data_IF_139879345876
#
_entry.id   IF_139879345876
#
_cell.length_a   1.000
_cell.length_b   1.000
_cell.length_c   1.000
_cell.angle_alpha   90.00
_cell.angle_beta   90.00
_cell.angle_gamma   90.00
#
_symmetry.space_group_name_H-M   'P 1'
#
loop_
_entity.id
_entity.type
_entity.pdbx_description
1 polymer ?
#
# COMPACT_ATOMS: atom_id res chain seq x y z
N UNK A 1 8.79 -28.98 27.90
CA UNK A 1 7.96 -29.06 26.51
C UNK A 1 6.96 -28.19 26.03
N UNK A 2 7.21 -26.87 25.74
CA UNK A 2 5.83 -25.58 25.45
C UNK A 2 5.76 -25.50 24.30
N UNK A 3 5.05 -26.17 23.03
CA UNK A 3 5.34 -25.48 22.15
C UNK A 3 3.96 -24.62 21.72
N UNK A 4 3.87 -23.76 21.55
CA UNK A 4 2.91 -22.58 20.76
C UNK A 4 3.56 -21.20 20.23
N UNK A 5 3.63 -21.27 18.80
CA UNK A 5 2.33 -20.89 18.08
C UNK A 5 2.65 -20.83 16.53
N UNK A 6 2.31 -21.39 15.67
CA UNK A 6 2.66 -21.05 14.13
C UNK A 6 2.78 -19.89 13.43
N UNK A 7 3.42 -19.22 13.49
CA UNK A 7 3.59 -17.91 12.63
C UNK A 7 2.04 -17.88 11.40
N UNK A 8 1.23 -17.35 11.78
CA UNK A 8 0.24 -16.81 11.33
C UNK A 8 -0.45 -15.71 10.88
N UNK A 9 0.42 -14.93 10.01
CA UNK A 9 0.26 -13.73 8.52
C UNK A 9 1.03 -13.73 7.57
N UNK A 10 0.80 -14.51 6.95
CA UNK A 10 1.39 -14.13 5.62
C UNK A 10 -0.55 -14.07 4.70
N UNK A 11 -0.60 -15.11 5.19
CA UNK A 11 -2.03 -15.41 4.16
C UNK A 11 -2.80 -14.90 3.79
N UNK A 12 -3.32 -13.97 4.41
CA UNK A 12 -4.56 -12.58 4.66
C UNK A 12 -4.03 -11.39 3.28
N UNK A 13 -2.82 -11.30 3.31
CA UNK A 13 -2.05 -10.32 2.37
C UNK A 13 -1.72 -10.60 1.30
N UNK A 14 -1.60 -11.88 0.69
CA UNK A 14 -1.60 -12.49 -0.35
C UNK A 14 -2.94 -12.41 -0.85
N UNK A 15 -4.17 -12.56 -0.34
CA UNK A 15 -5.02 -12.72 -1.03
C UNK A 15 -5.85 -11.10 -1.82
N UNK A 16 -5.47 -9.94 -0.73
CA UNK A 16 -5.24 -8.61 -1.35
C UNK A 16 -4.57 -8.20 -2.91
N UNK A 17 -3.50 -8.75 -2.50
CA UNK A 17 -2.64 -9.01 -3.59
C UNK A 17 -3.06 -9.64 -4.85
N UNK A 18 -3.42 -10.59 -4.88
CA UNK A 18 -4.23 -11.22 -6.12
C UNK A 18 -5.84 -10.23 -6.50
N UNK A 19 -6.43 -9.66 -5.31
CA UNK A 19 -7.53 -9.38 -5.88
C UNK A 19 -7.17 -7.87 -6.31
N UNK A 20 -5.69 -7.02 -6.11
CA UNK A 20 -5.22 -5.95 -6.90
C UNK A 20 -4.36 -6.47 -7.95
N UNK A 21 -4.32 -7.71 -8.76
CA UNK A 21 -3.73 -7.87 -9.62
C UNK A 21 -2.14 -7.60 -9.66
N UNK A 22 -2.00 -7.98 -8.30
CA UNK A 22 0.10 -8.00 -8.15
C UNK A 22 0.57 -8.51 -8.93
N UNK A 23 0.30 -9.74 -9.36
CA UNK A 23 1.36 -11.00 -10.19
C UNK A 23 2.40 -10.27 -11.39
N UNK A 24 1.71 -8.95 -11.94
CA UNK A 24 3.03 -8.39 -13.28
C UNK A 24 3.52 -7.22 -12.59
N UNK A 25 4.84 -7.42 -12.47
CA UNK A 25 6.05 -6.29 -12.20
C UNK A 25 5.31 -4.71 -13.28
N UNK A 26 4.77 -4.86 -14.04
CA UNK A 26 4.00 -4.16 -15.21
C UNK A 26 2.88 -3.32 -14.44
N UNK A 27 1.95 -4.51 -13.80
CA UNK A 27 0.90 -3.47 -13.07
C UNK A 27 0.88 -2.61 -11.77
N UNK A 28 2.05 -3.76 -10.82
CA UNK A 28 2.34 -3.00 -9.26
C UNK A 28 2.92 -1.45 -9.79
N UNK A 29 3.93 -1.34 -10.44
CA UNK A 29 4.37 -0.08 -11.02
C UNK A 29 3.04 0.79 -11.19
N UNK A 30 1.80 0.60 -12.46
CA UNK A 30 1.02 1.92 -12.58
C UNK A 30 -0.02 1.70 -11.60
N UNK A 31 -0.34 0.48 -10.71
CA UNK A 31 -1.03 0.74 -9.42
C UNK A 31 -0.33 1.71 -8.24
N UNK A 32 0.96 1.68 -8.40
CA UNK A 32 2.23 2.63 -7.46
C UNK A 32 2.03 3.77 -7.94
N UNK A 33 1.66 4.15 -8.67
CA UNK A 33 1.54 5.29 -9.34
C UNK A 33 0.02 6.43 -9.27
N UNK A 34 -0.72 5.21 -9.54
CA UNK A 34 -2.32 5.67 -9.60
C UNK A 34 -1.96 5.94 -7.87
N UNK A 35 -1.60 5.48 -6.98
CA UNK A 35 -1.62 5.54 -5.60
C UNK A 35 -1.04 6.69 -5.23
N UNK A 36 -0.15 6.58 -5.92
CA UNK A 36 0.92 8.26 -5.49
C UNK A 36 0.27 9.65 -5.87
N UNK A 37 -0.57 9.48 -6.94
CA UNK A 37 -1.09 10.40 -7.30
C UNK A 37 -2.23 10.77 -6.74
N UNK A 38 -3.37 9.57 -6.08
CA UNK A 38 -4.57 9.30 -5.49
C UNK A 38 -4.31 10.24 -4.05
N UNK A 39 -3.17 9.98 -3.16
CA UNK A 39 -2.44 10.33 -2.33
C UNK A 39 -1.97 12.20 -2.36
N UNK A 40 -1.90 12.08 -3.27
CA UNK A 40 -1.50 13.79 -3.41
C UNK A 40 -2.76 14.84 -3.57
N UNK A 41 -3.87 14.12 -4.49
CA UNK A 41 -5.02 15.21 -4.77
C UNK A 41 -5.95 14.59 -3.46
N UNK A 42 -6.00 13.75 -2.14
CA UNK A 42 -6.87 13.38 -1.28
C UNK A 42 -6.40 14.49 -0.70
N UNK A 43 -4.15 14.57 0.25
CA UNK A 43 -4.12 15.12 0.58
C UNK A 43 -4.19 16.91 0.47
N UNK A 44 -4.08 16.91 -0.99
CA UNK A 44 -4.80 18.66 -1.45
C UNK A 44 -5.96 18.88 -1.09
N UNK A 45 -7.11 17.92 -1.04
CA UNK A 45 -7.95 17.87 -0.75
C UNK A 45 -8.43 18.22 0.92
N UNK A 46 -7.85 17.61 1.17
CA UNK A 46 -8.30 17.48 3.37
C UNK A 46 -7.33 19.11 3.63
N UNK A 47 -6.47 19.46 2.76
CA UNK A 47 -6.01 20.97 2.97
C UNK A 47 -6.71 22.21 2.96
N UNK A 48 -7.59 21.54 1.89
CA UNK A 48 -8.01 22.62 1.09
C UNK A 48 -9.70 22.51 2.64
N UNK A 49 -10.19 21.35 3.24
CA UNK A 49 -11.10 21.53 3.62
C UNK A 49 -11.05 21.69 5.35
N UNK A 50 -9.24 21.78 5.51
CA UNK A 50 -9.18 22.25 6.85
C UNK A 50 -8.94 23.82 6.96
N UNK A 51 -8.76 24.67 5.85
CA UNK A 51 -8.68 25.75 5.59
C UNK A 51 -10.16 26.53 5.55
N UNK A 52 -11.04 25.56 5.05
CA UNK A 52 -12.60 25.86 5.47
C UNK A 52 -13.08 25.94 6.87
N UNK A 53 -12.97 25.15 7.73
CA UNK A 53 -12.93 24.75 8.71
C UNK A 53 -12.75 25.75 9.53
N UNK A 54 -10.82 26.12 9.73
CA UNK A 54 -10.70 26.72 10.42
C UNK A 54 -11.38 28.60 9.88
N UNK A 55 -11.74 29.00 8.71
CA UNK A 55 -12.27 30.29 8.29
C UNK A 55 -13.95 30.05 9.06
N UNK A 56 -14.35 28.89 9.50
CA UNK A 56 -15.72 28.90 9.62
C UNK A 56 -16.16 28.64 10.95
N UNK A 57 -14.75 28.24 11.65
CA UNK A 57 -14.37 28.27 13.33
C UNK A 57 -15.14 26.89 13.38
N UNK A 58 -15.39 25.84 12.54
CA UNK A 58 -15.62 24.45 12.51
C UNK A 58 -14.67 23.22 13.08
N UNK A 59 -15.25 22.32 13.49
CA UNK A 59 -14.58 20.81 13.73
C UNK A 59 -13.20 20.91 12.50
N UNK A 60 -12.05 20.61 12.60
CA UNK A 60 -11.05 19.76 11.55
C UNK A 60 -11.41 18.46 11.04
N UNK A 61 -11.79 18.30 9.76
CA UNK A 61 -11.68 16.64 9.57
C UNK A 61 -10.33 15.70 9.46
N UNK A 62 -11.10 14.95 9.70
CA UNK A 62 -9.58 13.82 10.01
C UNK A 62 -9.39 13.12 8.70
N UNK A 63 -8.08 12.44 8.85
CA UNK A 63 -7.50 11.93 7.70
C UNK A 63 -8.12 11.10 6.97
N UNK A 64 -8.71 9.99 7.59
CA UNK A 64 -9.92 8.78 7.18
C UNK A 64 -10.83 9.12 6.85
N UNK A 65 -11.43 10.44 6.66
CA UNK A 65 -12.22 10.97 5.94
C UNK A 65 -11.96 11.17 4.54
N UNK A 66 -11.09 11.38 3.94
CA UNK A 66 -10.30 11.17 2.98
C UNK A 66 -9.12 10.46 2.42
N UNK A 67 -9.69 8.85 3.56
CA UNK A 67 -8.94 7.91 3.35
C UNK A 67 -7.30 7.89 3.05
N UNK A 68 -6.62 8.81 3.51
CA UNK A 68 -5.34 9.15 3.52
C UNK A 68 -4.43 7.57 4.37
N UNK A 69 -5.51 7.01 5.00
CA UNK A 69 -4.36 5.76 5.92
C UNK A 69 -4.84 4.54 4.87
N UNK A 70 -5.98 4.70 4.06
CA UNK A 70 -6.20 3.30 3.20
C UNK A 70 -5.49 3.27 1.81
N UNK A 71 -5.26 4.44 1.49
CA UNK A 71 -3.97 4.86 0.37
C UNK A 71 -2.48 4.32 0.84
N UNK A 72 -2.27 5.29 1.98
CA UNK A 72 -0.74 4.82 2.70
C UNK A 72 -0.65 2.96 2.71
N UNK A 73 -1.96 2.38 3.00
CA UNK A 73 -1.79 1.30 3.64
C UNK A 73 -1.73 0.31 2.32
N UNK A 74 -2.23 0.49 1.06
CA UNK A 74 -2.05 0.02 -0.65
C UNK A 74 -0.89 0.47 -1.00
N UNK A 75 -0.50 1.18 -0.65
CA UNK A 75 0.91 1.78 -1.28
C UNK A 75 1.86 1.05 -0.82
N UNK A 76 2.05 0.54 0.50
CA UNK A 76 2.74 -0.52 1.42
C UNK A 76 2.54 -1.92 1.03
N UNK A 77 1.49 -2.14 0.69
CA UNK A 77 1.21 -3.77 0.13
C UNK A 77 1.64 -3.92 -1.64
N UNK A 78 2.01 -2.83 -2.16
CA UNK A 78 1.93 -2.54 -3.28
C UNK A 78 3.92 -2.75 -3.24
N UNK A 79 4.56 -2.03 -2.67
CA UNK A 79 5.96 -1.91 -2.29
C UNK A 79 6.31 -3.41 -2.09
N UNK A 80 5.61 -3.66 -0.82
CA UNK A 80 5.81 -5.03 -0.67
C UNK A 80 6.16 -6.24 -1.49
N UNK A 81 4.75 -6.25 -2.37
CA UNK A 81 4.90 -7.32 -3.52
C UNK A 81 5.86 -6.97 -4.67
N UNK A 82 6.43 -5.78 -4.73
CA UNK A 82 7.20 -5.61 -5.72
C UNK A 82 8.62 -5.77 -5.14
N UNK A 83 9.18 -5.84 -4.17
CA UNK A 83 10.39 -6.74 -3.14
C UNK A 83 10.28 -8.01 -3.33
N UNK A 84 8.98 -8.26 -2.97
CA UNK A 84 8.83 -10.44 -2.83
C UNK A 84 9.35 -10.20 -4.41
N UNK A 85 8.06 -10.19 -5.70
CA UNK A 85 8.21 -10.16 -6.79
C UNK A 85 10.11 -9.90 -7.44
N UNK A 86 10.22 -8.99 -6.96
CA UNK A 86 11.65 -9.13 -7.24
C UNK A 86 12.89 -9.93 -6.76
N UNK A 87 12.63 -10.16 -5.60
CA UNK A 87 13.42 -11.51 -4.94
C UNK A 87 13.37 -12.75 -5.59
N UNK A 88 11.80 -13.38 -6.25
CA UNK A 88 11.88 -14.26 -6.80
C UNK A 88 12.45 -14.40 -8.73
N UNK A 89 12.36 -13.57 -8.47
CA UNK A 89 12.83 -13.23 -10.00
C UNK A 89 14.58 -12.73 -10.48
N UNK A 90 14.96 -13.34 -9.32
CA UNK A 90 16.56 -13.30 -9.46
C UNK A 90 17.56 -14.31 -9.73
N UNK A 91 17.96 -14.43 -10.94
CA UNK A 91 18.81 -15.62 -11.14
C UNK A 91 19.80 -16.05 -10.47
N UNK A 92 19.38 -17.16 -9.81
CA UNK A 92 20.71 -17.81 -8.64
C UNK A 92 21.97 -18.33 -9.51
N UNK A 93 22.71 -17.30 -8.67
CA UNK A 93 24.05 -17.36 -9.15
C UNK A 93 24.63 -18.69 -8.57
N UNK A 94 24.64 -20.17 -9.52
CA UNK A 94 25.32 -21.55 -9.24
C UNK A 94 24.59 -22.17 -9.99
N UNK A 95 25.14 -22.13 -11.37
CA UNK A 95 25.09 -23.61 -11.92
C UNK A 95 26.29 -23.22 -13.25
N UNK A 96 27.17 -22.85 -12.71
CA UNK A 96 28.57 -23.27 -14.30
C UNK A 96 28.93 -24.43 -13.24
N UNK A 97 28.80 -25.97 -13.81
CA UNK A 97 29.94 -26.80 -13.24
C UNK A 97 30.96 -26.33 -14.55
#
# INVERSE_FOLDING_TARGET
MLTASPLAAPAVEYDRGAALGLGDPRDRRIIADALRTLLRERSEALAFAMRVADEHDRPRPDANDFALTDIIRLARIVERAERYGDAMNEPVPGAAR
#
